data_IF_286181968748
#
_entry.id   IF_286181968748
#
_cell.length_a   1.000
_cell.length_b   1.000
_cell.length_c   1.000
_cell.angle_alpha   90.00
_cell.angle_beta   90.00
_cell.angle_gamma   90.00
#
_symmetry.space_group_name_H-M   'P 1'
#
loop_
_entity.id
_entity.type
_entity.pdbx_description
1 polymer ?
#
# COMPACT_ATOMS: atom_id res chain seq x y z
N UNK A 1 68.10 -3.41 22.30
CA UNK A 1 66.91 -3.61 21.35
C UNK A 1 66.45 -2.63 21.66
N UNK A 2 65.83 -1.30 20.41
CA UNK A 2 65.20 -0.17 20.14
C UNK A 2 63.98 -0.86 20.04
N UNK A 3 62.73 -0.61 20.70
CA UNK A 3 61.50 -1.55 20.40
C UNK A 3 60.38 0.05 19.76
N UNK A 4 60.88 0.22 18.57
CA UNK A 4 60.10 0.95 17.65
C UNK A 4 58.80 1.20 17.96
N UNK A 5 58.13 2.12 18.62
CA UNK A 5 56.94 2.72 18.96
C UNK A 5 56.06 2.74 17.61
N UNK A 6 55.13 1.90 17.41
CA UNK A 6 54.54 2.39 16.54
C UNK A 6 53.54 3.97 16.73
N UNK A 7 53.75 4.86 16.40
CA UNK A 7 52.95 5.77 16.16
C UNK A 7 51.19 5.70 15.80
N UNK A 8 50.55 5.99 16.75
CA UNK A 8 49.01 5.46 16.18
C UNK A 8 48.71 7.18 16.06
N UNK A 9 48.38 6.94 14.65
CA UNK A 9 47.93 8.17 14.31
C UNK A 9 46.85 8.36 14.44
N UNK A 10 46.11 8.99 15.57
CA UNK A 10 44.69 9.48 15.59
C UNK A 10 44.25 10.15 14.56
N UNK A 11 42.30 10.18 14.90
CA UNK A 11 41.39 11.27 13.87
C UNK A 11 41.75 12.37 14.04
N UNK A 12 41.91 13.36 13.12
CA UNK A 12 41.69 14.27 12.85
C UNK A 12 40.37 15.04 12.70
N UNK A 13 39.98 16.37 13.50
CA UNK A 13 39.11 17.03 13.35
C UNK A 13 38.45 17.21 12.02
N UNK A 14 39.57 17.58 11.22
CA UNK A 14 39.42 17.51 9.91
C UNK A 14 38.85 16.97 8.91
N UNK A 15 39.46 15.64 9.18
CA UNK A 15 38.78 14.53 8.95
C UNK A 15 37.40 13.96 9.19
N UNK A 16 37.19 14.17 10.37
CA UNK A 16 35.51 14.27 10.95
C UNK A 16 34.59 15.22 9.91
N UNK A 17 35.02 16.57 9.93
CA UNK A 17 34.50 17.59 9.27
C UNK A 17 33.87 17.17 8.02
N UNK A 18 35.01 16.87 6.93
CA UNK A 18 34.84 16.61 5.61
C UNK A 18 33.69 15.05 5.69
N UNK A 19 33.90 14.21 6.49
CA UNK A 19 33.22 13.17 6.56
C UNK A 19 31.72 13.31 6.99
N UNK A 20 31.40 14.00 7.89
CA UNK A 20 30.05 14.76 8.20
C UNK A 20 29.62 16.09 7.31
N UNK A 21 30.33 16.87 6.59
CA UNK A 21 30.21 17.50 5.15
C UNK A 21 29.37 17.08 3.76
N UNK A 22 29.97 15.36 3.49
CA UNK A 22 29.61 14.83 2.62
C UNK A 22 28.41 14.32 2.99
N UNK A 23 28.03 13.29 3.92
CA UNK A 23 27.15 12.99 4.98
C UNK A 23 25.76 13.84 4.79
N UNK A 24 26.00 15.13 5.23
CA UNK A 24 24.68 15.61 5.09
C UNK A 24 24.21 16.26 3.15
N UNK A 25 25.11 16.54 2.62
CA UNK A 25 25.25 16.96 1.02
C UNK A 25 24.71 15.76 0.41
N UNK A 26 24.83 14.41 1.13
CA UNK A 26 24.04 13.30 0.47
C UNK A 26 22.85 12.88 0.63
N UNK A 27 22.54 13.22 2.13
CA UNK A 27 20.96 13.34 2.74
C UNK A 27 20.12 13.95 2.35
N UNK A 28 20.29 15.52 1.80
CA UNK A 28 19.53 16.49 0.92
C UNK A 28 19.24 15.96 -0.19
N UNK A 29 20.26 15.13 -1.44
CA UNK A 29 20.01 14.99 -2.23
C UNK A 29 18.43 13.65 -2.54
N UNK A 30 18.83 12.94 -1.14
CA UNK A 30 18.46 11.41 -1.14
C UNK A 30 16.55 11.73 -0.67
N UNK A 31 16.10 12.56 0.01
CA UNK A 31 14.98 12.68 0.45
C UNK A 31 13.50 13.61 -0.69
N UNK A 32 13.98 13.84 -1.39
CA UNK A 32 12.86 14.32 -2.52
C UNK A 32 12.75 13.20 -3.36
N UNK A 33 13.73 12.07 -3.69
CA UNK A 33 13.43 10.86 -4.14
C UNK A 33 12.33 9.64 -3.22
N UNK A 34 13.05 9.35 -1.92
CA UNK A 34 11.94 8.65 -1.91
C UNK A 34 10.53 8.86 -1.48
N UNK A 35 10.12 9.87 -1.46
CA UNK A 35 8.40 10.30 -1.43
C UNK A 35 8.13 10.05 -2.69
N UNK A 36 8.59 10.05 -4.17
CA UNK A 36 8.43 9.52 -5.35
C UNK A 36 7.76 7.83 -5.32
N UNK A 37 9.17 7.32 -4.45
CA UNK A 37 8.92 5.90 -4.57
C UNK A 37 7.99 5.62 -4.06
N UNK A 38 7.46 5.82 -2.37
CA UNK A 38 6.40 6.08 -1.67
C UNK A 38 4.94 5.75 -2.54
N UNK A 39 5.29 6.59 -3.41
CA UNK A 39 3.49 6.85 -4.13
C UNK A 39 3.41 6.28 -5.16
N UNK A 40 4.57 5.80 -5.67
CA UNK A 40 4.18 4.85 -6.78
C UNK A 40 3.86 3.13 -6.04
N UNK A 41 4.12 3.03 -5.01
CA UNK A 41 4.08 1.73 -4.45
C UNK A 41 2.58 1.79 -3.73
N UNK A 42 2.02 2.60 -2.61
CA UNK A 42 0.56 3.09 -2.77
C UNK A 42 -0.36 2.52 -3.96
N UNK A 43 0.10 3.79 -4.77
CA UNK A 43 -0.76 3.46 -6.44
C UNK A 43 -1.05 2.06 -6.97
N UNK A 44 0.42 0.91 -6.80
CA UNK A 44 0.74 0.00 -7.35
C UNK A 44 0.02 -1.15 -6.19
N UNK A 45 -0.22 -0.88 -4.77
CA UNK A 45 -1.48 -1.81 -4.12
C UNK A 45 -2.97 -1.26 -4.09
N UNK A 46 -3.08 0.08 -4.28
CA UNK A 46 -4.60 0.16 -4.27
C UNK A 46 -5.10 -0.87 -5.67
N UNK A 47 -3.66 -0.60 -6.86
CA UNK A 47 -4.48 -0.80 -8.11
C UNK A 47 -4.70 -2.24 -8.06
N UNK A 48 -3.79 -3.40 -7.40
CA UNK A 48 -4.00 -4.87 -6.74
C UNK A 48 -4.94 -5.17 -5.99
N UNK A 49 -5.35 -4.02 -4.70
CA UNK A 49 -6.21 -4.59 -4.21
C UNK A 49 -7.49 -4.62 -4.96
N UNK A 50 -8.08 -3.12 -5.94
CA UNK A 50 -9.12 -3.04 -7.15
C UNK A 50 -9.44 -4.57 -7.73
N UNK A 51 -7.95 -5.01 -7.97
CA UNK A 51 -7.77 -6.13 -9.02
C UNK A 51 -7.97 -7.32 -8.45
N UNK A 52 -8.00 -7.68 -7.53
CA UNK A 52 -8.45 -8.57 -6.43
C UNK A 52 -10.13 -8.59 -6.05
N UNK A 53 -10.55 -7.46 -5.75
CA UNK A 53 -11.95 -7.24 -5.35
C UNK A 53 -12.72 -7.33 -6.79
N UNK A 54 -12.08 -6.88 -8.18
CA UNK A 54 -12.75 -6.88 -9.34
C UNK A 54 -12.65 -8.70 -9.85
N UNK A 55 -12.02 -9.22 -9.56
CA UNK A 55 -11.79 -10.88 -9.21
C UNK A 55 -12.79 -11.50 -8.72
N UNK A 56 -12.82 -11.61 -7.88
CA UNK A 56 -14.18 -11.52 -6.76
C UNK A 56 -15.50 -11.53 -7.39
N UNK A 57 -15.41 -10.36 -7.73
CA UNK A 57 -16.65 -9.71 -7.82
C UNK A 57 -17.02 -10.52 -9.62
N UNK A 58 -16.59 -10.49 -10.46
CA UNK A 58 -16.16 -11.48 -11.63
C UNK A 58 -16.84 -12.82 -11.42
N UNK A 59 -15.88 -13.18 -10.46
CA UNK A 59 -16.06 -14.94 -10.36
C UNK A 59 -17.53 -15.18 -9.47
N UNK A 60 -17.91 -14.37 -8.94
CA UNK A 60 -19.23 -14.61 -8.34
C UNK A 60 -20.08 -14.47 -9.18
N UNK A 61 -20.12 -13.10 -10.46
CA UNK A 61 -21.15 -13.47 -11.38
C UNK A 61 -20.96 -14.55 -12.18
N UNK A 62 -20.00 -15.47 -12.61
CA UNK A 62 -19.83 -16.21 -13.45
C UNK A 62 -20.32 -17.31 -12.43
N UNK A 63 -20.81 -17.77 -11.60
CA UNK A 63 -20.55 -18.91 -10.76
C UNK A 63 -22.08 -18.94 -9.84
N UNK A 64 -22.05 -17.76 -8.88
CA UNK A 64 -23.25 -17.89 -7.53
C UNK A 64 -24.26 -17.12 -8.61
N UNK A 65 -23.84 -15.59 -9.44
CA UNK A 65 -24.75 -14.62 -9.38
C UNK A 65 -25.83 -14.69 -10.52
N UNK A 66 -25.51 -15.97 -11.39
CA UNK A 66 -26.69 -16.29 -12.16
C UNK A 66 -26.40 -14.73 -13.37
N UNK A 67 -24.79 -14.39 -13.66
CA UNK A 67 -25.27 -13.05 -14.10
C UNK A 67 -25.11 -12.23 -13.95
N UNK A 68 -25.77 -11.83 -12.69
CA UNK A 68 -26.26 -10.84 -12.17
C UNK A 68 -25.02 -10.06 -11.16
N UNK A 69 -24.89 -9.16 -10.60
CA UNK A 69 -23.63 -7.84 -10.00
C UNK A 69 -24.03 -8.40 -8.44
N UNK A 70 -23.38 -8.67 -7.41
CA UNK A 70 -24.00 -8.25 -6.38
C UNK A 70 -24.61 -6.79 -6.09
N UNK A 71 -25.12 -6.82 -4.83
CA UNK A 71 -25.79 -5.65 -4.66
C UNK A 71 -24.70 -4.87 -3.79
N UNK A 72 -25.03 -3.56 -3.91
CA UNK A 72 -24.73 -2.70 -3.11
C UNK A 72 -25.10 -2.12 -1.87
N UNK A 73 -24.66 -2.87 -1.19
CA UNK A 73 -25.29 -3.26 0.82
C UNK A 73 -24.22 -3.81 0.96
N UNK A 74 -23.90 -3.07 2.62
CA UNK A 74 -22.77 -3.45 3.37
C UNK A 74 -23.12 -4.68 4.79
N UNK A 75 -24.42 -5.37 4.26
CA UNK A 75 -25.22 -6.20 5.00
C UNK A 75 -24.44 -7.44 4.75
N UNK A 76 -24.22 -8.46 5.35
CA UNK A 76 -23.49 -9.48 5.25
C UNK A 76 -24.95 -10.18 5.78
N UNK A 77 -26.03 -10.31 6.50
CA UNK A 77 -27.38 -10.84 6.28
C UNK A 77 -27.89 -11.39 4.74
N UNK A 78 -27.51 -10.06 3.85
CA UNK A 78 -27.86 -10.33 2.32
C UNK A 78 -27.50 -10.94 1.39
N UNK A 79 -27.35 -12.42 0.77
CA UNK A 79 -26.27 -13.21 0.76
C UNK A 79 -25.87 -12.55 -0.72
N UNK A 80 -26.91 -11.91 -1.38
CA UNK A 80 -25.91 -11.47 -2.59
C UNK A 80 -25.42 -9.87 -2.65
N UNK A 81 -25.03 -9.46 -1.31
CA UNK A 81 -24.66 -8.24 -1.22
C UNK A 81 -23.13 -8.17 -1.49
N UNK A 82 -22.54 -7.29 -1.88
CA UNK A 82 -20.99 -7.02 -1.73
C UNK A 82 -20.05 -7.35 -0.60
N UNK A 83 -21.25 -6.79 0.71
CA UNK A 83 -19.97 -7.67 1.59
C UNK A 83 -20.45 -9.14 1.54
N UNK A 84 -21.30 -9.54 1.72
CA UNK A 84 -21.36 -10.81 1.67
C UNK A 84 -20.63 -11.65 0.66
N UNK A 85 -20.66 -11.47 -0.43
CA UNK A 85 -19.58 -11.71 -1.63
C UNK A 85 -18.01 -11.70 -1.23
N UNK A 86 -17.14 -10.08 -0.63
CA UNK A 86 -16.62 -10.25 -0.75
C UNK A 86 -15.83 -10.57 0.90
N UNK A 87 -16.77 -10.64 1.96
CA UNK A 87 -15.98 -11.37 2.75
C UNK A 87 -15.81 -13.31 2.75
N UNK A 88 -16.51 -13.68 2.03
CA UNK A 88 -17.15 -15.35 1.57
C UNK A 88 -15.20 -15.39 0.68
N UNK A 89 -14.82 -14.36 0.10
CA UNK A 89 -13.63 -14.53 -0.16
C UNK A 89 -12.69 -13.71 0.25
N UNK A 90 -12.70 -14.09 2.09
CA UNK A 90 -11.83 -13.69 3.30
C UNK A 90 -11.65 -11.96 2.97
N UNK A 91 -11.85 -11.35 2.23
CA UNK A 91 -11.79 -9.92 1.99
C UNK A 91 -12.72 -9.01 2.93
N UNK A 92 -12.32 -8.32 3.89
CA UNK A 92 -13.16 -8.05 5.07
C UNK A 92 -13.78 -6.46 4.37
N UNK A 93 -14.38 -6.69 3.93
CA UNK A 93 -15.51 -5.71 2.89
C UNK A 93 -16.86 -5.18 4.47
N UNK A 94 -16.16 -3.75 4.89
CA UNK A 94 -17.48 -3.01 5.34
C UNK A 94 -17.85 -1.78 5.01
N UNK A 95 -17.39 -1.45 3.81
CA UNK A 95 -17.87 -0.05 3.33
C UNK A 95 -17.80 1.29 4.48
N UNK A 96 -16.81 1.03 5.60
CA UNK A 96 -16.16 1.72 6.34
C UNK A 96 -14.78 1.96 6.49
N UNK A 97 -13.89 2.50 6.99
CA UNK A 97 -13.01 2.58 7.73
C UNK A 97 -12.25 1.27 8.85
N UNK A 98 -13.00 0.56 8.95
CA UNK A 98 -12.92 -0.69 9.84
C UNK A 98 -12.53 -1.78 9.27
N UNK A 99 -12.85 -1.96 7.80
CA UNK A 99 -12.61 -3.19 6.99
C UNK A 99 -11.25 -2.55 5.62
N UNK A 100 -11.58 -3.44 4.44
CA UNK A 100 -10.08 -2.37 3.79
C UNK A 100 -10.58 -1.56 3.17
N UNK A 101 -9.11 -0.71 3.32
CA UNK A 101 -8.82 0.65 3.27
C UNK A 101 -7.69 1.02 2.62
N UNK A 102 -7.94 1.77 1.13
CA UNK A 102 -6.85 2.12 0.30
C UNK A 102 -5.55 2.75 1.52
N UNK A 103 -4.42 2.92 0.51
CA UNK A 103 -2.92 3.62 0.78
C UNK A 103 -2.92 5.01 1.48
N UNK A 104 -3.86 5.60 1.00
CA UNK A 104 -3.99 6.99 1.90
C UNK A 104 -5.15 6.89 3.10
N UNK A 105 -5.46 5.72 3.64
CA UNK A 105 -6.45 5.46 4.41
C UNK A 105 -8.23 5.26 4.46
N UNK A 106 -8.42 5.71 3.38
CA UNK A 106 -9.73 5.96 2.48
C UNK A 106 -10.64 4.66 2.45
N UNK A 107 -12.00 4.12 2.74
CA UNK A 107 -12.28 2.76 2.57
C UNK A 107 -12.40 2.95 1.34
N UNK A 108 -13.03 1.52 0.90
CA UNK A 108 -13.15 1.26 -0.69
C UNK A 108 -14.69 1.07 -0.83
N UNK A 109 -15.45 2.04 -1.91
CA UNK A 109 -16.78 1.87 -2.27
C UNK A 109 -16.97 1.00 -3.36
N UNK A 110 -18.05 0.65 -3.49
CA UNK A 110 -18.88 -0.40 -4.40
C UNK A 110 -19.91 0.50 -5.16
N UNK A 111 -20.35 0.61 -6.29
CA UNK A 111 -21.00 1.57 -6.86
C UNK A 111 -21.49 0.82 -8.60
N UNK A 112 -22.94 0.63 -8.33
CA UNK A 112 -23.75 -0.40 -9.13
C UNK A 112 -23.86 0.62 -10.46
N UNK A 113 -23.68 0.69 -11.54
CA UNK A 113 -24.04 1.94 -12.76
C UNK A 113 -24.99 1.61 -13.45
N UNK A 114 -26.15 1.78 -12.77
CA UNK A 114 -27.72 2.01 -13.41
C UNK A 114 -27.48 2.74 -14.34
N UNK A 115 -27.37 1.79 -15.46
CA UNK A 115 -27.90 2.50 -16.75
C UNK A 115 -29.31 3.12 -16.92
N UNK A 116 -29.46 4.24 -17.05
CA UNK A 116 -31.77 4.37 -17.13
C UNK A 116 -31.32 3.90 -18.49
N UNK A 117 -32.52 3.40 -18.53
CA UNK A 117 -32.92 3.17 -19.67
C UNK A 117 -33.10 4.67 -21.11
#
# INVERSE_FOLDING_TARGET
MLKKRRAFRGFTMTELLVVVAIIAVLAVVLLPRFMSYTERARQARAAQDISTMSTIVQAYVADEGQGHYPTNSNDTAVPNSIAAVMQRHGVKWTGDSSGIVDPWGRPYYYAQVVTSP
#
